data_IF_667049557550
#
_entry.id   IF_667049557550
#
_cell.length_a   1.000
_cell.length_b   1.000
_cell.length_c   1.000
_cell.angle_alpha   90.00
_cell.angle_beta   90.00
_cell.angle_gamma   90.00
#
_symmetry.space_group_name_H-M   'P 1'
#
loop_
_entity.id
_entity.type
_entity.pdbx_description
1 polymer ?
#
# COMPACT_ATOMS: atom_id res chain seq x y z
N UNK A 1 -11.88 -9.72 11.12
CA UNK A 1 -13.75 -9.89 11.60
C UNK A 1 -14.69 -8.61 11.28
N UNK A 2 -14.93 -8.35 10.50
CA UNK A 2 -16.09 -7.35 10.80
C UNK A 2 -17.52 -8.48 10.81
N UNK A 3 -18.27 -7.69 12.00
CA UNK A 3 -19.37 -8.63 12.78
C UNK A 3 -20.31 -7.61 11.78
N UNK A 4 -20.64 -7.68 10.46
CA UNK A 4 -21.83 -7.30 9.90
C UNK A 4 -22.77 -7.49 11.49
N UNK A 5 -22.82 -6.36 12.11
CA UNK A 5 -23.79 -6.37 12.98
C UNK A 5 -25.37 -7.59 12.96
N UNK A 6 -25.18 -8.42 13.44
CA UNK A 6 -26.53 -9.02 13.74
C UNK A 6 -27.54 -8.18 13.25
N UNK A 7 -27.73 -7.22 14.66
CA UNK A 7 -28.84 -6.15 14.68
C UNK A 7 -28.91 -5.16 13.27
N UNK A 8 -27.90 -5.13 12.32
CA UNK A 8 -28.60 -4.39 10.92
C UNK A 8 -29.21 -5.26 9.96
N UNK A 9 -28.80 -6.93 10.08
CA UNK A 9 -29.62 -7.67 9.27
C UNK A 9 -30.82 -8.31 9.79
N UNK A 10 -31.08 -7.94 10.77
CA UNK A 10 -32.71 -8.04 11.96
C UNK A 10 -33.03 -6.98 11.99
N UNK A 11 -32.78 -5.46 11.65
CA UNK A 11 -33.28 -4.20 11.68
C UNK A 11 -33.82 -4.29 10.34
N UNK A 12 -33.51 -4.75 9.28
CA UNK A 12 -33.67 -4.81 7.64
C UNK A 12 -35.03 -5.44 7.96
N UNK A 13 -34.74 -7.19 8.27
CA UNK A 13 -35.85 -8.14 8.18
C UNK A 13 -36.69 -7.90 9.04
N UNK A 14 -36.82 -7.22 10.55
CA UNK A 14 -38.16 -6.97 11.38
C UNK A 14 -38.43 -5.35 10.37
N UNK A 15 -38.01 -4.47 9.79
CA UNK A 15 -38.69 -3.73 9.19
C UNK A 15 -39.37 -4.14 7.70
N UNK A 16 -38.86 -5.03 7.35
CA UNK A 16 -39.59 -5.33 5.82
C UNK A 16 -40.36 -6.23 6.50
N UNK A 17 -40.71 -7.34 7.43
CA UNK A 17 -41.78 -8.38 7.88
C UNK A 17 -43.26 -7.32 7.88
N UNK A 18 -43.48 -6.57 8.73
CA UNK A 18 -44.90 -5.96 8.95
C UNK A 18 -45.11 -5.10 7.40
N UNK A 19 -44.38 -4.53 6.75
CA UNK A 19 -44.74 -3.60 5.47
C UNK A 19 -45.19 -4.88 4.68
N UNK A 20 -45.07 -6.02 4.41
CA UNK A 20 -45.36 -7.11 3.91
C UNK A 20 -47.12 -7.67 4.35
N UNK A 21 -46.63 -8.38 5.86
CA UNK A 21 -47.76 -8.89 6.15
C UNK A 21 -49.06 -7.78 6.52
N UNK A 22 -48.97 -6.13 6.92
CA UNK A 22 -49.73 -5.57 7.64
C UNK A 22 -50.98 -4.91 6.30
N UNK A 23 -50.74 -4.98 4.73
CA UNK A 23 -51.55 -5.11 3.55
C UNK A 23 -52.27 -6.31 3.21
N UNK A 24 -51.24 -7.22 3.24
CA UNK A 24 -51.60 -8.61 3.16
C UNK A 24 -52.89 -9.25 3.67
N UNK A 25 -53.17 -8.46 5.45
CA UNK A 25 -54.26 -8.88 6.11
C UNK A 25 -55.92 -8.28 5.52
N UNK A 26 -55.67 -7.46 4.42
CA UNK A 26 -56.60 -6.01 4.60
C UNK A 26 -56.95 -6.30 2.30
N UNK A 27 -56.31 -7.13 1.70
CA UNK A 27 -56.10 -7.11 0.15
C UNK A 27 -57.05 -8.19 -0.27
N UNK A 28 -57.78 -7.72 -1.20
CA UNK A 28 -58.41 -8.69 -2.54
C UNK A 28 -57.23 -9.26 -3.41
N UNK A 29 -57.36 -10.62 -3.96
CA UNK A 29 -56.45 -11.32 -3.91
C UNK A 29 -55.60 -11.13 -5.76
N UNK A 30 -56.00 -10.24 -6.50
CA UNK A 30 -55.24 -9.01 -7.45
C UNK A 30 -54.00 -8.43 -6.68
N UNK A 31 -54.76 -7.28 -5.22
CA UNK A 31 -54.20 -6.53 -4.97
C UNK A 31 -53.05 -7.38 -4.13
N UNK A 32 -53.30 -8.65 -3.78
CA UNK A 32 -51.96 -9.49 -2.81
C UNK A 32 -51.08 -9.73 -3.44
N UNK A 33 -51.09 -9.90 -5.18
CA UNK A 33 -50.21 -10.53 -5.84
C UNK A 33 -49.56 -9.33 -6.18
N UNK A 34 -50.12 -7.98 -6.57
CA UNK A 34 -49.09 -6.70 -6.68
C UNK A 34 -48.41 -5.97 -5.19
N UNK A 35 -49.17 -6.50 -4.44
CA UNK A 35 -48.51 -6.37 -2.68
C UNK A 35 -47.28 -7.12 -2.75
N UNK A 36 -47.21 -8.38 -2.69
CA UNK A 36 -46.19 -9.46 -2.62
C UNK A 36 -45.65 -9.52 -3.83
N UNK A 37 -45.85 -8.64 -5.25
CA UNK A 37 -44.23 -8.25 -6.02
C UNK A 37 -43.82 -7.56 -5.68
N UNK A 38 -44.22 -6.87 -5.48
CA UNK A 38 -43.27 -5.16 -4.96
C UNK A 38 -42.51 -5.54 -3.39
N UNK A 39 -43.09 -6.20 -2.73
CA UNK A 39 -42.36 -6.75 -1.46
C UNK A 39 -41.06 -7.75 -1.89
N UNK A 40 -41.04 -8.49 -2.64
CA UNK A 40 -39.85 -9.35 -3.49
C UNK A 40 -39.26 -8.60 -3.61
N UNK A 41 -39.34 -7.60 -4.84
CA UNK A 41 -38.85 -6.30 -5.50
C UNK A 41 -37.74 -5.67 -4.65
N UNK A 42 -38.33 -4.98 -3.78
CA UNK A 42 -38.01 -4.43 -2.91
C UNK A 42 -36.76 -5.59 -1.68
N UNK A 43 -37.08 -6.56 -1.73
CA UNK A 43 -36.30 -7.36 -0.43
C UNK A 43 -34.69 -7.47 -1.44
N UNK A 44 -35.18 -8.14 -2.82
CA UNK A 44 -34.02 -8.18 -3.78
C UNK A 44 -33.01 -6.74 -3.86
N UNK A 45 -33.87 -5.53 -4.17
CA UNK A 45 -32.92 -4.56 -4.08
C UNK A 45 -31.84 -4.10 -2.79
N UNK A 46 -32.46 -4.59 -1.55
CA UNK A 46 -32.08 -4.45 -0.53
C UNK A 46 -31.39 -5.70 -0.72
N UNK A 47 -30.71 -7.18 -0.51
CA UNK A 47 -29.99 -7.75 -0.89
C UNK A 47 -28.88 -7.51 -1.63
N UNK A 48 -29.09 -6.60 -3.16
CA UNK A 48 -28.12 -6.40 -3.80
C UNK A 48 -27.23 -5.30 -2.87
N UNK A 49 -27.97 -4.19 -2.68
CA UNK A 49 -27.27 -3.18 -1.59
C UNK A 49 -26.28 -3.62 -0.76
N UNK A 50 -26.80 -4.76 -0.31
CA UNK A 50 -26.09 -5.37 1.23
C UNK A 50 -24.88 -6.47 0.59
N UNK A 51 -25.16 -6.99 -0.50
CA UNK A 51 -24.12 -7.87 -1.08
C UNK A 51 -22.66 -6.70 -1.79
N UNK A 52 -23.05 -5.86 -2.53
CA UNK A 52 -22.66 -5.19 -3.29
C UNK A 52 -21.56 -4.56 -1.81
N UNK A 53 -22.25 -3.66 -0.64
CA UNK A 53 -21.51 -3.64 0.69
C UNK A 53 -20.50 -3.96 0.71
N UNK A 54 -20.90 -5.61 0.90
CA UNK A 54 -20.07 -7.07 1.75
C UNK A 54 -19.08 -6.95 0.70
N UNK A 55 -18.72 -6.80 -0.52
CA UNK A 55 -17.94 -6.91 -1.61
C UNK A 55 -17.01 -5.56 -1.67
N UNK A 56 -17.73 -4.75 -1.61
CA UNK A 56 -16.77 -3.76 -1.29
C UNK A 56 -15.92 -3.54 -0.39
N UNK A 57 -16.48 -3.71 0.86
CA UNK A 57 -15.75 -3.93 2.43
C UNK A 57 -14.63 -4.91 2.30
N UNK A 58 -14.80 -6.08 1.47
CA UNK A 58 -13.99 -7.62 1.84
C UNK A 58 -13.09 -6.85 0.56
N UNK A 59 -13.34 -6.03 -0.67
CA UNK A 59 -12.44 -5.24 -1.78
C UNK A 59 -11.28 -4.02 -0.82
N UNK A 60 -11.96 -3.90 0.08
CA UNK A 60 -11.01 -2.91 0.42
C UNK A 60 -10.37 -3.73 2.29
N UNK A 61 -10.95 -4.32 2.67
CA UNK A 61 -10.00 -5.02 3.58
C UNK A 61 -8.93 -6.02 3.23
N UNK A 62 -9.02 -6.48 1.60
CA UNK A 62 -7.61 -7.03 1.29
C UNK A 62 -7.04 -5.54 0.46
N UNK A 63 -7.03 -4.83 0.50
CA UNK A 63 -6.47 -4.05 -0.35
C UNK A 63 -5.65 -3.37 0.78
N UNK A 64 -6.01 -3.20 2.21
CA UNK A 64 -5.30 -2.81 3.35
C UNK A 64 -4.23 -4.29 3.80
N UNK A 65 -5.03 -4.90 3.62
CA UNK A 65 -3.71 -6.62 4.20
C UNK A 65 -2.79 -6.42 2.98
N UNK A 66 -3.01 -6.25 1.63
CA UNK A 66 -1.54 -6.44 0.58
C UNK A 66 -0.84 -4.98 0.85
N UNK A 67 -0.96 -4.06 1.20
CA UNK A 67 -0.61 -2.88 1.90
C UNK A 67 0.72 -3.01 3.06
N UNK A 68 -0.17 -3.87 4.07
CA UNK A 68 0.39 -4.17 5.68
C UNK A 68 1.57 -5.35 5.10
N UNK A 69 0.91 -6.48 4.29
CA UNK A 69 1.94 -7.55 3.90
C UNK A 69 2.94 -7.33 3.12
N UNK A 70 2.89 -6.06 2.07
CA UNK A 70 4.07 -5.19 1.91
C UNK A 70 5.34 -4.73 2.29
N UNK A 71 4.55 -3.92 3.22
CA UNK A 71 5.40 -2.83 4.37
C UNK A 71 5.79 -4.42 5.55
N UNK A 72 5.35 -5.31 6.18
CA UNK A 72 5.86 -6.52 6.73
C UNK A 72 7.02 -6.77 6.02
N UNK A 73 7.24 -7.21 4.56
CA UNK A 73 8.55 -7.49 3.65
C UNK A 73 9.31 -6.70 4.05
N UNK A 74 9.15 -5.20 3.97
CA UNK A 74 10.67 -4.21 3.67
C UNK A 74 10.74 -4.06 5.58
N UNK A 75 10.16 -4.46 6.63
CA UNK A 75 10.39 -4.56 7.90
C UNK A 75 10.87 -5.56 8.45
N UNK A 76 10.43 -6.80 7.50
CA UNK A 76 11.08 -8.02 8.17
C UNK A 76 12.60 -8.75 7.65
N UNK A 77 12.87 -9.09 8.31
CA UNK A 77 14.29 -10.15 7.91
C UNK A 77 13.69 -10.81 6.61
N UNK A 78 14.94 -11.21 5.61
CA UNK A 78 16.45 -10.57 5.68
C UNK A 78 16.23 -9.15 4.99
N UNK A 79 15.25 -8.54 4.31
CA UNK A 79 14.81 -7.13 3.98
C UNK A 79 15.94 -5.77 5.11
N UNK A 80 15.06 -6.52 5.79
CA UNK A 80 15.35 -4.79 7.11
C UNK A 80 16.98 -4.61 7.25
N UNK A 81 17.96 -6.22 7.14
CA UNK A 81 19.15 -5.96 7.31
C UNK A 81 20.21 -5.83 6.00
N UNK A 82 19.59 -6.36 5.14
CA UNK A 82 19.86 -5.58 3.65
C UNK A 82 19.92 -4.20 3.60
N UNK A 83 18.32 -3.23 4.20
CA UNK A 83 18.82 -2.08 4.09
C UNK A 83 19.17 -1.35 5.22
N UNK A 84 19.60 -1.97 6.36
CA UNK A 84 20.56 -1.58 7.38
C UNK A 84 22.07 -1.23 6.99
N UNK A 85 22.44 -2.42 6.53
CA UNK A 85 23.78 -2.61 5.93
C UNK A 85 23.77 -1.76 4.85
N UNK A 86 23.38 -2.01 3.85
CA UNK A 86 23.69 -0.87 2.93
C UNK A 86 23.43 0.44 2.62
N UNK A 87 22.71 1.09 4.06
CA UNK A 87 22.32 2.35 3.77
C UNK A 87 23.85 2.67 5.34
N UNK A 88 24.04 1.64 5.90
CA UNK A 88 25.47 1.89 6.67
C UNK A 88 26.56 2.18 5.92
N UNK A 89 26.73 1.49 4.78
CA UNK A 89 27.53 1.34 3.84
C UNK A 89 27.92 2.68 3.15
N UNK A 90 26.77 3.06 2.92
CA UNK A 90 26.50 4.44 2.03
C UNK A 90 26.95 5.64 3.05
N UNK A 91 26.54 5.25 4.02
CA UNK A 91 26.73 6.35 5.14
C UNK A 91 28.16 6.42 5.51
N UNK A 92 28.83 5.39 5.26
CA UNK A 92 30.63 5.21 5.63
C UNK A 92 31.05 5.91 4.64
N UNK A 93 30.71 5.63 3.72
CA UNK A 93 31.35 6.02 1.87
C UNK A 93 30.76 7.56 1.92
N UNK A 94 30.39 7.98 2.12
CA UNK A 94 29.78 9.22 2.67
C UNK A 94 30.13 10.69 3.81
N UNK A 95 31.26 9.79 4.40
CA UNK A 95 31.63 10.58 5.62
C UNK A 95 30.36 11.06 6.71
N UNK A 96 29.63 10.18 6.94
CA UNK A 96 28.24 10.76 7.54
C UNK A 96 26.87 11.16 7.25
N UNK A 97 26.88 11.63 5.62
CA UNK A 97 26.16 11.36 5.07
C UNK A 97 26.12 10.46 3.69
N UNK A 98 24.88 10.04 3.75
CA UNK A 98 24.30 8.98 2.82
C UNK A 98 24.87 9.11 0.87
N UNK A 99 26.50 8.69 0.79
CA UNK A 99 26.58 8.74 -0.95
C UNK A 99 25.86 8.33 -1.78
N UNK A 100 25.45 8.88 -2.60
CA UNK A 100 24.77 8.75 -3.56
C UNK A 100 25.91 7.51 -4.49
N UNK A 101 25.24 6.26 -4.85
CA UNK A 101 25.66 5.23 -5.75
C UNK A 101 24.93 4.86 -7.16
N UNK A 102 25.78 4.72 -8.19
CA UNK A 102 25.03 4.02 -9.01
C UNK A 102 25.02 2.08 -8.91
N UNK A 103 24.06 2.28 -9.04
CA UNK A 103 24.35 -0.06 -9.40
C UNK A 103 25.42 -0.48 -9.60
N UNK A 104 25.73 0.01 -10.84
CA UNK A 104 26.92 0.21 -11.26
C UNK A 104 28.05 -0.01 -10.96
N UNK A 105 28.65 1.08 -9.80
CA UNK A 105 29.14 1.03 -8.84
C UNK A 105 29.67 0.17 -7.98
N UNK A 106 28.25 -0.28 -7.11
CA UNK A 106 28.17 -1.32 -6.49
C UNK A 106 28.63 -2.54 -6.71
N UNK A 107 28.58 -3.11 -8.11
CA UNK A 107 29.11 -3.91 -9.04
C UNK A 107 30.77 -4.12 -9.47
N UNK A 108 31.32 -2.77 -9.94
CA UNK A 108 32.40 -2.39 -10.15
C UNK A 108 33.92 -2.00 -9.65
N UNK A 109 33.17 -1.37 -8.83
CA UNK A 109 34.64 -0.21 -7.97
C UNK A 109 34.58 -1.56 -6.87
N UNK A 110 35.92 -1.57 -6.50
CA UNK A 110 36.61 -2.21 -5.40
C UNK A 110 36.40 -2.03 -4.02
N UNK A 111 36.31 -1.20 -4.15
CA UNK A 111 36.03 0.41 -2.56
C UNK A 111 34.33 0.41 -2.33
N UNK A 112 33.67 -0.41 -2.80
CA UNK A 112 32.27 -0.05 -2.79
C UNK A 112 31.53 -0.91 -2.89
N UNK A 113 32.10 -2.02 -3.84
CA UNK A 113 31.42 -3.63 -3.72
C UNK A 113 31.52 -4.56 -2.66
N UNK A 114 32.02 -4.79 -1.91
CA UNK A 114 31.86 -5.39 -0.60
C UNK A 114 31.56 -4.35 0.72
N UNK A 115 31.13 -5.20 1.63
CA UNK A 115 30.95 -4.84 3.07
C UNK A 115 32.34 -4.99 3.71
N UNK A 116 32.71 -4.11 4.84
CA UNK A 116 33.79 -4.20 5.80
C UNK A 116 32.75 -4.27 6.96
N UNK A 117 33.20 -5.20 7.86
CA UNK A 117 33.72 -6.20 7.63
C UNK A 117 33.13 -8.25 7.17
N UNK A 118 32.12 -8.21 6.61
CA UNK A 118 31.00 -8.73 6.24
C UNK A 118 30.94 -9.41 4.70
N UNK A 119 31.94 -10.25 4.37
CA UNK A 119 32.40 -10.34 2.88
C UNK A 119 31.24 -11.08 1.94
N UNK A 120 30.52 -12.29 2.86
CA UNK A 120 29.50 -12.87 2.58
C UNK A 120 28.31 -12.52 1.84
N UNK A 121 27.91 -11.06 1.88
CA UNK A 121 27.38 -10.55 1.32
C UNK A 121 27.51 -9.21 0.82
N UNK A 122 27.25 -9.48 -0.22
CA UNK A 122 27.49 -7.98 -1.25
C UNK A 122 26.20 -6.84 -1.17
N UNK A 123 26.93 -5.31 -1.26
CA UNK A 123 25.95 -4.38 -1.40
C UNK A 123 25.49 -4.38 -2.79
N UNK A 124 25.46 -5.59 -3.53
CA UNK A 124 24.91 -5.09 -4.94
C UNK A 124 23.30 -6.23 -4.55
N UNK A 125 23.83 -7.48 -3.58
CA UNK A 125 22.95 -8.15 -3.69
C UNK A 125 21.93 -8.09 -2.84
N UNK A 126 21.68 -7.28 -1.97
CA UNK A 126 21.09 -6.33 -0.93
C UNK A 126 20.09 -5.23 -1.43
N UNK A 127 20.75 -4.52 -2.77
CA UNK A 127 20.37 -3.36 -3.14
C UNK A 127 19.39 -4.21 -4.08
N UNK A 128 19.88 -5.39 -4.89
CA UNK A 128 18.45 -6.20 -6.29
C UNK A 128 17.66 -6.23 -4.63
N UNK A 129 17.58 -7.08 -3.51
CA UNK A 129 16.49 -7.41 -2.56
C UNK A 129 15.57 -6.18 -2.52
N UNK A 130 16.38 -5.05 -2.06
CA UNK A 130 15.44 -4.08 -1.99
C UNK A 130 14.36 -3.54 -3.29
N UNK A 131 15.45 -3.38 -4.12
CA UNK A 131 15.02 -2.75 -5.75
C UNK A 131 13.58 -3.87 -5.70
N UNK A 132 13.28 -5.28 -5.68
CA UNK A 132 12.41 -6.03 -6.10
C UNK A 132 11.25 -6.09 -4.80
N UNK A 133 11.37 -5.15 -3.53
CA UNK A 133 10.29 -5.27 -2.92
C UNK A 133 9.03 -3.63 -3.12
N UNK A 134 10.15 -2.93 -3.93
CA UNK A 134 9.83 -1.88 -4.86
C UNK A 134 9.22 -2.49 -6.18
N UNK A 135 9.60 -3.09 -6.62
CA UNK A 135 8.90 -3.45 -7.81
C UNK A 135 7.88 -4.44 -7.52
N UNK A 136 7.55 -4.96 -6.90
CA UNK A 136 6.26 -5.65 -6.10
C UNK A 136 5.68 -4.50 -5.81
N UNK A 137 5.63 -3.48 -5.04
CA UNK A 137 5.23 -2.28 -4.27
C UNK A 137 4.77 -1.55 -6.02
N UNK A 138 5.30 -1.42 -6.71
CA UNK A 138 4.67 -0.42 -8.01
C UNK A 138 3.56 -1.28 -8.97
N UNK A 139 3.94 -2.95 -8.63
CA UNK A 139 2.68 -3.33 -9.48
C UNK A 139 1.55 -3.46 -8.63
N UNK A 140 1.66 -3.71 -7.08
CA UNK A 140 0.61 -3.71 -6.51
C UNK A 140 -0.75 -1.72 -6.78
N UNK A 141 0.34 -1.10 -6.94
CA UNK A 141 -0.22 0.36 -7.37
C UNK A 141 -0.84 0.65 -8.50
N UNK A 142 0.01 0.17 -9.30
CA UNK A 142 -0.56 -0.28 -10.70
C UNK A 142 -1.96 -1.07 -11.49
N UNK A 143 -1.97 -2.17 -10.53
CA UNK A 143 -2.81 -3.05 -10.81
C UNK A 143 -4.28 -2.27 -9.61
N UNK A 144 -3.77 -1.42 -8.77
CA UNK A 144 -5.17 -0.69 -7.99
C UNK A 144 -5.16 -1.87 -7.01
N UNK A 145 -4.67 -2.91 -6.71
CA UNK A 145 -4.99 -3.70 -5.81
C UNK A 145 -4.20 -3.48 -4.40
N UNK A 146 -3.96 -2.43 -3.86
CA UNK A 146 -4.01 -1.82 -2.48
C UNK A 146 -4.29 -0.87 -2.33
N UNK A 147 -4.58 -0.26 -0.67
CA UNK A 147 -4.79 0.59 -0.27
C UNK A 147 -3.67 1.69 -1.28
N UNK A 148 -4.16 3.10 -1.86
CA UNK A 148 -2.87 4.21 -1.96
C UNK A 148 -2.59 5.07 -0.66
N UNK A 149 -3.44 5.38 0.03
CA UNK A 149 -3.21 6.38 1.15
C UNK A 149 -2.66 5.90 2.54
N UNK A 150 -3.17 4.12 2.61
CA UNK A 150 -1.82 3.12 3.85
C UNK A 150 -0.70 2.95 2.79
N UNK A 151 -0.52 2.91 1.38
CA UNK A 151 0.53 2.13 0.92
C UNK A 151 1.74 3.52 0.68
N UNK A 152 1.05 4.68 0.75
CA UNK A 152 1.98 5.80 0.79
C UNK A 152 2.60 6.46 1.77
N UNK A 153 1.80 6.30 3.53
CA UNK A 153 2.27 6.50 4.48
C UNK A 153 2.82 5.29 5.08
N UNK A 154 3.15 4.53 4.49
CA UNK A 154 4.13 3.34 5.06
C UNK A 154 5.37 2.47 4.43
N UNK A 155 5.60 3.17 2.76
CA UNK A 155 6.20 3.29 2.13
C UNK A 155 7.03 4.27 1.38
N UNK A 156 6.02 5.65 1.64
CA UNK A 156 6.55 6.62 0.88
C UNK A 156 7.78 6.98 1.71
N UNK A 157 8.39 7.21 2.44
CA UNK A 157 9.81 7.59 2.91
C UNK A 157 10.80 6.88 2.47
N UNK A 158 10.36 5.42 2.65
CA UNK A 158 11.85 4.49 2.13
C UNK A 158 11.63 4.63 0.69
N UNK A 159 10.70 4.75 0.05
CA UNK A 159 10.67 4.53 -1.59
C UNK A 159 11.15 6.39 -1.95
N UNK A 160 11.81 7.44 -1.41
CA UNK A 160 11.68 8.81 -1.48
C UNK A 160 13.28 8.37 -1.29
N UNK A 161 13.76 7.56 -0.13
CA UNK A 161 15.10 7.95 0.39
C UNK A 161 15.55 7.11 -0.33
N UNK A 162 15.44 5.92 -0.55
CA UNK A 162 16.15 5.16 -1.74
C UNK A 162 16.12 5.79 -3.19
N UNK A 163 15.43 6.09 -3.34
CA UNK A 163 15.78 6.90 -4.97
C UNK A 163 16.85 8.20 -4.96
N UNK A 164 16.44 8.14 -3.73
CA UNK A 164 18.11 9.47 -3.41
C UNK A 164 19.14 9.20 -3.28
N UNK A 165 19.10 7.76 -2.42
CA UNK A 165 20.30 7.10 -2.49
C UNK A 165 21.11 6.05 -3.76
N UNK A 166 20.18 6.05 -4.43
CA UNK A 166 21.07 4.91 -5.74
C UNK A 166 20.33 5.96 -6.94
N UNK A 167 21.97 6.56 -7.98
CA UNK A 167 21.97 7.32 -8.67
C UNK A 167 21.22 6.63 -9.94
N UNK A 168 21.11 7.14 -10.62
CA UNK A 168 20.04 7.13 -12.11
C UNK A 168 21.10 6.73 -13.22
N UNK A 169 21.59 5.81 -13.61
CA UNK A 169 22.03 5.43 -15.17
C UNK A 169 20.91 5.21 -15.88
N UNK A 170 20.61 5.58 -17.31
CA UNK A 170 20.37 5.13 -18.20
C UNK A 170 20.40 3.71 -18.47
N UNK A 171 19.65 2.90 -18.58
CA UNK A 171 19.20 1.50 -18.65
C UNK A 171 19.35 0.19 -17.66
N UNK A 172 19.30 0.68 -16.73
CA UNK A 172 19.07 0.18 -15.53
C UNK A 172 18.20 -0.50 -15.12
N UNK A 173 17.08 -1.64 -15.63
CA UNK A 173 15.95 -1.64 -15.46
C UNK A 173 15.14 -1.91 -14.05
N UNK A 174 16.13 -2.59 -13.49
CA UNK A 174 15.70 -2.93 -12.05
C UNK A 174 15.73 -1.68 -10.93
N UNK A 175 15.96 -0.70 -11.36
CA UNK A 175 15.42 0.85 -10.76
C UNK A 175 14.75 1.25 -11.33
N UNK A 176 14.16 1.10 -12.18
CA UNK A 176 12.50 2.05 -12.78
C UNK A 176 11.31 1.88 -11.90
N UNK A 177 11.03 0.93 -11.23
CA UNK A 177 9.84 1.08 -10.32
C UNK A 177 10.18 1.50 -9.04
N UNK A 178 11.50 1.58 -8.34
CA UNK A 178 11.39 3.07 -7.71
C UNK A 178 11.64 3.89 -8.06
N UNK A 179 11.78 4.25 -9.18
CA UNK A 179 11.99 5.52 -9.64
C UNK A 179 10.64 5.68 -9.80
N UNK A 180 9.34 5.14 -10.38
CA UNK A 180 7.99 5.75 -10.92
C UNK A 180 7.94 5.41 -9.40
N UNK A 181 7.77 4.63 -8.37
CA UNK A 181 6.66 4.75 -7.07
C UNK A 181 7.47 6.28 -6.55
N UNK A 182 8.37 6.55 -6.60
CA UNK A 182 9.23 7.44 -6.00
C UNK A 182 8.19 9.24 -6.51
N UNK A 183 7.93 9.12 -8.04
CA UNK A 183 7.71 9.91 -8.67
C UNK A 183 6.08 10.12 -8.76
N UNK A 184 5.33 8.75 -8.00
CA UNK A 184 4.15 8.47 -7.63
C UNK A 184 3.76 8.98 -6.30
N UNK A 185 4.90 8.93 -5.14
CA UNK A 185 4.78 9.42 -3.76
C UNK A 185 5.25 11.09 -3.98
N UNK A 186 5.53 11.71 -4.71
CA UNK A 186 6.02 13.13 -4.63
C UNK A 186 4.43 13.61 -4.95
N UNK A 187 3.91 13.14 -5.77
CA UNK A 187 2.55 13.32 -6.46
C UNK A 187 1.03 13.02 -5.70
N UNK A 188 1.76 12.22 -4.99
CA UNK A 188 0.53 11.54 -4.18
C UNK A 188 0.63 13.01 -2.97
N UNK A 189 1.56 12.91 -2.13
CA UNK A 189 2.32 14.29 -1.25
C UNK A 189 1.46 15.91 -1.86
N UNK A 190 2.08 16.03 -2.94
CA UNK A 190 1.23 17.00 -3.79
C UNK A 190 0.09 16.97 -3.79
N UNK A 191 -0.61 16.03 -4.23
CA UNK A 191 -2.38 16.42 -3.49
C UNK A 191 -3.18 16.67 -3.21
N UNK A 192 -2.31 15.87 -1.86
CA UNK A 192 -2.98 15.57 -0.23
C UNK A 192 -1.86 16.69 0.82
N UNK A 193 -1.51 17.85 0.61
CA UNK A 193 -1.15 18.73 1.35
C UNK A 193 -1.04 18.71 2.78
N UNK A 194 -2.18 17.95 3.34
CA UNK A 194 -2.46 17.70 4.76
C UNK A 194 -1.94 16.72 5.56
N UNK A 195 -1.23 15.81 5.23
CA UNK A 195 -0.48 14.78 5.86
C UNK A 195 0.30 15.03 6.83
N UNK A 196 -0.20 15.28 7.82
CA UNK A 196 1.00 15.66 8.95
C UNK A 196 2.38 14.54 8.93
N UNK A 197 2.09 13.09 8.50
CA UNK A 197 3.26 12.33 8.94
C UNK A 197 4.42 12.82 7.52
N UNK A 198 4.45 13.73 6.29
CA UNK A 198 5.08 13.97 5.44
C UNK A 198 6.19 14.72 6.09
N UNK A 199 5.85 15.54 7.32
CA UNK A 199 6.92 16.86 8.02
C UNK A 199 8.03 16.32 8.57
N UNK A 200 7.93 14.30 8.79
CA UNK A 200 8.78 13.89 9.73
C UNK A 200 9.61 13.26 8.88
N UNK A 201 9.27 12.87 7.56
CA UNK A 201 10.28 12.36 6.20
C UNK A 201 11.54 13.57 6.03
N UNK A 202 10.78 15.06 6.02
CA UNK A 202 12.24 15.81 5.59
C UNK A 202 13.36 16.02 6.46
N UNK A 203 12.83 15.68 8.00
CA UNK A 203 13.75 15.95 8.59
C UNK A 203 14.68 14.56 8.83
N UNK A 204 14.05 13.44 8.38
CA UNK A 204 15.23 12.17 8.40
C UNK A 204 15.90 12.35 7.17
N UNK A 205 15.65 13.19 6.33
CA UNK A 205 16.43 13.09 4.96
C UNK A 205 17.46 14.10 4.84
N UNK A 206 17.18 15.28 5.31
CA UNK A 206 17.96 16.44 5.71
C UNK A 206 19.26 15.74 6.67
N UNK A 207 19.00 15.43 7.89
CA UNK A 207 20.15 14.68 8.33
C UNK A 207 21.25 14.02 7.69
N UNK A 208 20.45 12.89 6.31
CA UNK A 208 21.17 11.74 5.90
C UNK A 208 21.65 12.73 4.77
N UNK A 209 21.43 13.42 3.91
CA UNK A 209 21.27 14.35 2.40
C UNK A 209 21.47 15.40 2.56
N UNK A 210 21.86 16.25 3.46
CA UNK A 210 21.64 17.64 3.28
C UNK A 210 20.46 18.80 2.80
N UNK A 211 19.11 18.24 2.94
CA UNK A 211 18.13 18.41 2.36
C UNK A 211 16.78 17.65 2.81
N UNK A 212 15.71 18.12 2.29
CA UNK A 212 14.57 17.87 2.23
C UNK A 212 14.46 16.84 0.78
N UNK A 213 13.17 15.98 0.84
CA UNK A 213 12.87 14.90 0.07
C UNK A 213 12.55 15.18 -1.26
#
# INVERSE_FOLDING_TARGET
>A
MITISRAGLLFALVLLAPVAIVPALFANSERYQAVSSGVQALGLIVTLVFAAVAIRNDTHDKRVDRAVDLYNRVVSEPIYDARVRLARHLRALGGGSVRQVAQQELRTDPLISRYDPDPGVTPEQDLNQILRVFERGDALRLSGATDFGLLHRLLGQHVLWWDRAIGYVEHEHLRQPLRDLADWVRRYTREHPHLDYVNTWDTLATGDFGGPL
#
